data_IF_026344202074
#
_entry.id   IF_026344202074
#
_cell.length_a   1.000
_cell.length_b   1.000
_cell.length_c   1.000
_cell.angle_alpha   90.00
_cell.angle_beta   90.00
_cell.angle_gamma   90.00
#
_symmetry.space_group_name_H-M   'P 1'
#
loop_
_entity.id
_entity.type
_entity.pdbx_description
1 polymer ?
#
# COMPACT_ATOMS: atom_id res chain seq x y z
N UNK A 1 -15.32 -2.74 -9.72
CA UNK A 1 -14.48 -2.57 -8.42
C UNK A 1 -13.27 -1.81 -8.64
N UNK A 2 -12.73 -0.85 -8.04
CA UNK A 2 -11.36 -0.23 -8.53
C UNK A 2 -10.38 -1.30 -9.41
N UNK A 3 -10.05 -2.23 -8.67
CA UNK A 3 -8.83 -3.33 -9.28
C UNK A 3 -9.36 -4.60 -9.98
N UNK A 4 -10.39 -4.08 -10.89
CA UNK A 4 -11.21 -4.99 -11.92
C UNK A 4 -9.81 -5.34 -13.24
N UNK A 5 -10.74 -6.69 -12.90
CA UNK A 5 -9.34 -7.91 -13.98
C UNK A 5 -8.23 -7.72 -13.34
N UNK A 6 -8.00 -7.87 -11.80
CA UNK A 6 -6.65 -7.86 -11.49
C UNK A 6 -6.68 -9.06 -10.37
N UNK A 7 -5.81 -10.18 -10.34
CA UNK A 7 -5.82 -11.11 -9.19
C UNK A 7 -5.51 -10.09 -7.61
N UNK A 8 -5.78 -9.97 -6.85
CA UNK A 8 -5.71 -9.16 -5.58
C UNK A 8 -5.38 -11.13 -4.46
N UNK A 9 -4.60 -11.02 -3.25
CA UNK A 9 -4.61 -11.46 -2.70
C UNK A 9 -5.24 -11.52 -1.16
N UNK A 10 -4.80 -10.01 -0.59
CA UNK A 10 -5.32 -9.59 0.56
C UNK A 10 -5.40 -8.24 0.33
N UNK A 11 -5.99 -7.34 1.07
CA UNK A 11 -6.60 -6.02 0.93
C UNK A 11 -6.33 -5.71 2.46
N UNK A 12 -4.76 -4.96 2.95
CA UNK A 12 -4.64 -4.55 4.81
C UNK A 12 -5.15 -2.95 4.80
N UNK A 13 -6.24 -2.89 5.14
CA UNK A 13 -6.82 -1.12 5.47
C UNK A 13 -5.40 -0.88 6.32
N UNK A 14 -5.53 0.71 6.59
CA UNK A 14 -4.14 1.01 7.68
C UNK A 14 -4.90 1.53 8.28
N UNK A 15 -5.20 1.16 9.55
CA UNK A 15 -6.04 1.97 10.62
C UNK A 15 -5.27 2.87 12.03
N UNK A 16 -4.37 3.30 11.69
CA UNK A 16 -3.57 3.78 12.59
C UNK A 16 -3.64 5.34 13.10
N UNK A 17 -4.90 5.75 13.36
CA UNK A 17 -4.77 6.74 14.51
C UNK A 17 -5.55 6.67 15.93
N UNK A 18 -4.80 7.28 16.72
CA UNK A 18 -5.27 7.43 18.15
C UNK A 18 -6.88 7.57 18.27
N UNK A 19 -7.18 7.94 17.87
CA UNK A 19 -9.02 8.37 17.52
C UNK A 19 -9.80 7.23 16.34
N UNK A 20 -9.32 6.15 16.11
CA UNK A 20 -9.90 5.18 15.44
C UNK A 20 -10.61 5.70 13.81
N UNK A 21 -10.28 6.87 13.02
CA UNK A 21 -10.20 6.74 12.04
C UNK A 21 -9.63 6.15 10.65
N UNK A 22 -10.16 5.94 9.56
CA UNK A 22 -9.26 5.26 9.20
C UNK A 22 -8.58 6.11 8.57
N UNK A 23 -7.05 5.69 8.19
CA UNK A 23 -5.65 6.71 7.48
C UNK A 23 -6.03 7.43 6.50
N UNK A 24 -6.85 6.61 5.57
CA UNK A 24 -7.49 6.76 3.93
C UNK A 24 -6.03 5.93 3.05
N UNK A 25 -5.31 5.10 3.84
CA UNK A 25 -4.23 4.05 3.19
C UNK A 25 -4.76 3.01 3.10
N UNK A 26 -4.48 1.82 1.95
CA UNK A 26 -4.37 0.52 2.25
C UNK A 26 -2.99 0.14 1.70
N UNK A 27 -2.78 -1.05 1.70
CA UNK A 27 -1.90 -2.44 0.90
C UNK A 27 -3.08 -2.99 0.42
N UNK A 28 -2.09 -3.43 -1.04
CA UNK A 28 -3.08 -4.66 -1.75
C UNK A 28 -1.98 -5.67 -2.13
N UNK A 29 -2.26 -6.68 -1.74
CA UNK A 29 -1.05 -7.58 -2.32
C UNK A 29 -1.70 -8.36 -3.65
N UNK A 30 -1.12 -8.45 -4.68
CA UNK A 30 -1.31 -8.83 -5.78
C UNK A 30 -0.57 -10.72 -6.29
N UNK A 31 -1.34 -11.55 -6.95
CA UNK A 31 -0.53 -12.56 -6.91
C UNK A 31 0.92 -12.76 -7.63
N UNK A 32 1.44 -11.73 -8.29
CA UNK A 32 2.81 -11.70 -9.11
C UNK A 32 2.68 -10.22 -9.04
N UNK A 33 4.07 -9.68 -8.99
CA UNK A 33 4.77 -8.58 -9.03
C UNK A 33 4.41 -8.05 -10.85
N UNK A 34 4.49 -8.49 -11.39
CA UNK A 34 3.88 -8.36 -12.85
C UNK A 34 2.32 -7.75 -13.05
N UNK A 35 1.40 -8.45 -11.96
CA UNK A 35 0.47 -7.47 -11.66
C UNK A 35 0.55 -6.50 -10.88
N UNK A 36 0.83 -6.38 -10.25
CA UNK A 36 1.23 -5.05 -9.47
C UNK A 36 1.43 -4.07 -9.80
N UNK A 37 2.22 -4.32 -10.88
CA UNK A 37 3.13 -3.37 -12.01
C UNK A 37 2.35 -2.96 -12.63
N UNK A 38 1.53 -4.09 -13.92
CA UNK A 38 0.54 -3.43 -14.04
C UNK A 38 -0.59 -2.54 -13.63
N UNK A 39 -1.01 -2.75 -12.41
CA UNK A 39 -1.92 -1.78 -11.53
C UNK A 39 -1.43 -1.00 -11.27
N UNK A 40 -0.23 -0.80 -10.94
CA UNK A 40 0.44 0.55 -10.33
C UNK A 40 0.20 1.56 -12.11
N UNK A 41 0.76 1.03 -13.04
CA UNK A 41 1.10 1.80 -14.60
C UNK A 41 -0.66 2.17 -14.90
N UNK A 42 -1.53 1.04 -14.64
CA UNK A 42 -3.00 1.44 -15.63
C UNK A 42 -3.94 1.87 -14.79
N UNK A 43 -4.01 1.59 -13.35
CA UNK A 43 -4.94 2.82 -12.46
C UNK A 43 -4.40 3.49 -11.39
N UNK A 44 -3.27 4.28 -11.70
CA UNK A 44 -2.65 5.44 -10.86
C UNK A 44 -3.42 6.62 -11.69
N UNK A 45 -4.11 6.88 -10.23
CA UNK A 45 -4.63 8.48 -10.05
C UNK A 45 -6.12 7.87 -10.91
N UNK A 46 -6.35 6.86 -11.20
CA UNK A 46 -7.99 6.59 -11.18
C UNK A 46 -9.04 6.91 -10.48
N UNK A 47 -10.12 6.86 -10.61
CA UNK A 47 -11.09 7.47 -9.54
C UNK A 47 -11.69 6.28 -8.92
N UNK A 48 -12.09 6.13 -7.86
CA UNK A 48 -12.93 4.84 -7.00
C UNK A 48 -14.10 6.06 -6.21
N UNK A 49 -14.88 5.98 -7.09
CA UNK A 49 -16.53 6.93 -6.99
C UNK A 49 -15.74 8.29 -7.29
N UNK A 50 -15.81 9.08 -6.17
CA UNK A 50 -15.52 10.98 -5.73
C UNK A 50 -14.04 10.75 -5.77
N UNK A 51 -13.37 10.01 -5.18
CA UNK A 51 -11.81 10.37 -4.91
C UNK A 51 -11.08 10.18 -5.46
N UNK A 52 -10.25 10.62 -6.38
CA UNK A 52 -8.40 10.03 -6.82
C UNK A 52 -7.93 9.19 -6.14
N UNK A 53 -7.55 8.03 -6.13
CA UNK A 53 -6.05 7.18 -5.66
C UNK A 53 -5.27 7.39 -6.33
N UNK A 54 -4.24 7.41 -5.56
CA UNK A 54 -2.76 7.57 -5.55
C UNK A 54 -2.54 6.05 -5.31
N UNK A 55 -1.56 5.07 -6.21
CA UNK A 55 -0.47 4.07 -5.93
C UNK A 55 0.77 4.12 -5.88
N UNK A 56 1.24 3.64 -4.80
CA UNK A 56 2.78 3.17 -5.08
C UNK A 56 3.31 2.29 -4.93
N UNK A 57 4.53 1.78 -5.52
CA UNK A 57 5.29 0.60 -5.71
C UNK A 57 5.15 0.15 -3.60
N UNK A 58 5.07 -1.13 -3.34
CA UNK A 58 5.33 -1.85 -1.92
C UNK A 58 6.37 -2.66 -1.83
N UNK A 59 6.60 -3.12 -0.84
CA UNK A 59 7.36 -4.38 -0.63
C UNK A 59 6.41 -5.08 0.54
N UNK A 60 6.00 -6.68 0.27
CA UNK A 60 5.80 -7.26 1.13
C UNK A 60 5.83 -6.93 2.73
N UNK A 61 7.65 -6.91 2.97
CA UNK A 61 7.64 -6.08 4.60
C UNK A 61 7.00 -5.07 5.13
N UNK A 62 6.69 -4.22 4.27
CA UNK A 62 5.90 -3.30 4.31
C UNK A 62 4.56 -3.66 4.89
N UNK A 63 4.11 -4.48 4.06
CA UNK A 63 2.66 -4.77 4.42
C UNK A 63 2.68 -5.37 5.76
N UNK A 64 3.71 -6.44 5.98
CA UNK A 64 3.62 -6.92 7.45
C UNK A 64 4.00 -6.06 8.25
N UNK A 65 5.01 -5.12 8.36
CA UNK A 65 5.25 -4.29 9.11
C UNK A 65 3.87 -3.46 9.84
N UNK A 66 2.88 -2.87 8.62
CA UNK A 66 1.47 -2.28 8.86
C UNK A 66 0.71 -3.13 9.54
N UNK A 67 0.94 -4.93 8.93
CA UNK A 67 0.09 -5.80 10.01
C UNK A 67 0.44 -5.71 11.18
N UNK A 68 1.58 -5.72 11.84
CA UNK A 68 2.21 -5.47 13.26
C UNK A 68 1.84 -4.08 14.26
N UNK A 69 1.50 -3.19 13.02
CA UNK A 69 0.38 -1.78 13.25
C UNK A 69 1.77 -0.39 13.39
N UNK A 70 2.52 -0.68 13.07
CA UNK A 70 3.31 0.01 12.20
C UNK A 70 2.23 0.91 11.45
N UNK A 71 2.39 2.64 11.41
CA UNK A 71 2.43 3.35 10.67
C UNK A 71 3.04 3.48 9.80
N UNK A 72 2.60 3.80 8.65
CA UNK A 72 3.26 3.57 7.02
C UNK A 72 4.43 4.45 6.86
N UNK A 73 4.18 5.65 7.12
CA UNK A 73 5.73 6.91 7.44
C UNK A 73 6.74 6.33 7.61
N UNK A 74 6.02 5.81 8.96
CA UNK A 74 7.51 5.41 9.66
C UNK A 74 8.19 4.27 9.00
N UNK A 75 7.27 3.32 8.87
CA UNK A 75 7.77 2.45 7.66
C UNK A 75 8.72 2.45 6.29
N UNK A 76 7.86 3.24 5.54
CA UNK A 76 8.51 4.22 4.74
C UNK A 76 10.09 4.70 4.59
N UNK A 77 9.95 5.51 6.07
CA UNK A 77 11.27 6.50 6.58
C UNK A 77 12.04 5.55 6.60
N UNK A 78 11.94 4.14 7.55
CA UNK A 78 12.95 3.00 8.04
C UNK A 78 13.11 2.72 6.68
N UNK A 79 12.45 1.73 5.79
CA UNK A 79 13.24 1.29 5.13
C UNK A 79 13.92 2.19 3.67
N UNK A 80 13.20 3.14 3.61
CA UNK A 80 14.18 4.30 2.16
C UNK A 80 15.46 4.76 3.21
N UNK A 81 15.85 4.33 4.56
CA UNK A 81 17.33 4.60 5.21
C UNK A 81 18.27 4.02 4.66
N UNK A 82 19.59 4.45 3.68
CA UNK A 82 20.35 3.57 3.85
C UNK A 82 21.23 2.88 4.98
N UNK A 83 21.41 1.51 5.00
CA UNK A 83 22.34 1.01 6.37
C UNK A 83 23.58 1.84 6.46
N UNK A 84 23.36 2.13 7.88
CA UNK A 84 25.05 2.90 7.99
C UNK A 84 26.11 2.46 7.69
N UNK A 85 26.95 2.51 6.24
CA UNK A 85 28.29 2.13 6.67
C UNK A 85 29.03 2.05 7.36
N UNK A 86 29.39 0.84 8.21
CA UNK A 86 30.66 0.98 8.81
C UNK A 86 31.85 1.26 8.24
#
# INVERSE_FOLDING_TARGET
RFFEGYQMLTILPTTVPVDGRPSGEAYVEFKTAAEASRALRTRQKARMERRYIELFASSKEEMDMAANGWDSREIRARIARPAPTL
#
